data_IF_143279221440
#
_entry.id   IF_143279221440
#
_cell.length_a   1.000
_cell.length_b   1.000
_cell.length_c   1.000
_cell.angle_alpha   90.00
_cell.angle_beta   90.00
_cell.angle_gamma   90.00
#
_symmetry.space_group_name_H-M   'P 1'
#
loop_
_entity.id
_entity.type
_entity.pdbx_description
1 polymer ?
#
# COMPACT_ATOMS: atom_id res chain seq x y z
N UNK A 1 23.59 -20.71 1.61
CA UNK A 1 22.01 -20.40 1.68
C UNK A 1 21.46 -19.46 2.76
N UNK A 2 21.64 -18.13 1.77
CA UNK A 2 20.45 -16.65 2.55
C UNK A 2 18.97 -17.29 2.58
N UNK A 3 18.65 -17.56 4.09
CA UNK A 3 17.62 -18.02 4.50
C UNK A 3 16.68 -16.56 4.46
N UNK A 4 15.57 -16.88 2.97
CA UNK A 4 14.66 -15.79 3.13
C UNK A 4 13.54 -15.59 4.13
N UNK A 5 14.11 -14.41 4.87
CA UNK A 5 13.33 -14.20 6.22
C UNK A 5 11.90 -13.25 5.62
N UNK A 6 11.03 -13.86 6.06
CA UNK A 6 9.88 -13.99 5.10
C UNK A 6 8.44 -13.43 6.03
N UNK A 7 7.78 -11.88 5.47
CA UNK A 7 7.54 -11.37 6.36
C UNK A 7 6.15 -12.30 6.25
N UNK A 8 5.56 -12.27 7.76
CA UNK A 8 4.26 -13.14 8.11
C UNK A 8 3.23 -12.30 9.06
N UNK A 9 1.64 -12.53 8.84
CA UNK A 9 0.94 -12.26 9.49
C UNK A 9 0.85 -12.66 10.68
N UNK A 10 0.03 -11.42 11.53
CA UNK A 10 0.17 -11.63 13.01
C UNK A 10 -0.54 -12.52 13.45
N UNK A 11 -1.59 -12.87 12.33
CA UNK A 11 -2.46 -13.66 13.33
C UNK A 11 -1.89 -15.44 13.15
N UNK A 12 -0.63 -15.43 12.49
CA UNK A 12 0.48 -16.58 12.18
C UNK A 12 1.24 -16.79 12.85
N UNK A 13 1.20 -16.20 14.30
CA UNK A 13 2.42 -16.11 15.07
C UNK A 13 1.43 -17.00 16.67
N UNK A 14 2.25 -18.10 17.15
CA UNK A 14 1.68 -18.76 18.26
C UNK A 14 1.73 -18.04 19.64
N UNK A 15 0.86 -18.95 20.68
CA UNK A 15 0.72 -18.37 21.88
C UNK A 15 1.87 -18.15 22.47
N UNK A 16 2.74 -17.39 22.81
CA UNK A 16 4.45 -17.13 23.48
C UNK A 16 4.91 -16.47 22.45
N UNK A 17 5.04 -16.82 21.06
CA UNK A 17 5.75 -15.78 20.28
C UNK A 17 5.39 -14.14 20.09
N UNK A 18 7.16 -14.08 19.67
CA UNK A 18 7.01 -12.06 19.59
C UNK A 18 7.43 -11.88 17.96
N UNK A 19 6.65 -11.05 17.42
CA UNK A 19 7.12 -10.58 16.01
C UNK A 19 7.51 -9.03 16.35
N UNK A 20 7.88 -8.55 15.24
CA UNK A 20 8.10 -7.18 15.15
C UNK A 20 7.19 -6.79 14.01
N UNK A 21 6.45 -5.62 13.88
CA UNK A 21 5.75 -5.28 13.26
C UNK A 21 6.46 -4.68 11.80
N UNK A 22 6.42 -5.12 10.28
CA UNK A 22 7.12 -4.16 9.29
C UNK A 22 6.02 -3.55 8.70
N UNK A 23 4.95 -4.59 8.57
CA UNK A 23 3.52 -3.06 7.96
C UNK A 23 2.18 -3.28 8.25
N UNK A 24 1.73 -2.52 8.36
CA UNK A 24 0.29 -2.83 8.56
C UNK A 24 -0.88 -2.03 7.41
N UNK A 25 -1.53 -3.28 6.97
CA UNK A 25 -2.39 -3.81 5.49
C UNK A 25 -3.70 -2.54 5.71
N UNK A 26 -4.76 -2.40 4.79
CA UNK A 26 -5.93 -1.70 4.83
C UNK A 26 -5.71 -0.04 5.46
N UNK A 27 -7.24 -0.07 5.09
CA UNK A 27 -7.01 1.79 5.17
C UNK A 27 -7.98 2.47 5.84
N UNK A 28 -8.31 3.21 5.95
CA UNK A 28 -9.05 4.35 6.66
C UNK A 28 -9.31 4.18 8.61
N UNK A 29 -10.28 4.10 8.94
CA UNK A 29 -10.63 4.22 10.56
C UNK A 29 -10.06 2.93 11.03
N UNK A 30 -9.60 1.85 10.37
CA UNK A 30 -8.93 0.67 10.81
C UNK A 30 -7.37 0.59 11.29
N UNK A 31 -6.90 1.55 9.76
CA UNK A 31 -5.52 1.69 10.06
C UNK A 31 -5.22 2.41 11.31
N UNK A 32 -6.08 4.26 10.70
CA UNK A 32 -6.13 5.12 11.88
C UNK A 32 -5.99 3.89 13.82
N UNK A 33 -6.89 3.40 14.20
CA UNK A 33 -7.54 2.99 14.91
C UNK A 33 -5.86 2.30 15.81
N UNK A 34 -5.66 1.35 14.77
CA UNK A 34 -4.46 0.26 15.21
C UNK A 34 -2.95 1.14 15.05
N UNK A 35 -3.00 1.89 14.57
CA UNK A 35 -1.64 2.77 15.12
C UNK A 35 -1.87 3.62 16.43
N UNK A 36 -3.06 4.35 16.26
CA UNK A 36 -3.50 4.75 17.50
C UNK A 36 -3.28 3.80 19.11
N UNK A 37 -3.54 2.42 18.80
CA UNK A 37 -3.20 1.55 19.58
C UNK A 37 -1.89 1.03 19.50
N UNK A 38 -0.74 1.73 19.04
CA UNK A 38 0.93 1.67 19.44
C UNK A 38 1.01 0.42 18.22
N UNK A 39 0.44 -0.19 17.52
CA UNK A 39 1.36 -0.96 16.97
C UNK A 39 1.42 -0.12 15.14
N UNK A 40 2.76 0.03 15.33
CA UNK A 40 3.41 0.83 14.24
C UNK A 40 4.77 0.43 14.00
N UNK A 41 4.91 0.54 12.77
CA UNK A 41 6.24 -0.19 12.23
C UNK A 41 7.59 -0.15 13.00
N UNK A 42 8.43 -1.10 13.43
CA UNK A 42 8.99 -1.54 14.32
C UNK A 42 8.96 -1.76 15.98
N UNK A 43 7.36 -1.77 15.78
CA UNK A 43 7.00 -2.17 17.66
C UNK A 43 7.34 -3.39 17.41
N UNK A 44 7.73 -3.87 18.72
CA UNK A 44 7.26 -5.81 19.28
C UNK A 44 6.04 -5.75 19.60
N UNK A 45 5.59 -6.63 19.31
CA UNK A 45 4.29 -7.54 19.27
C UNK A 45 4.43 -8.54 20.11
N UNK A 46 3.58 -9.11 21.23
CA UNK A 46 3.70 -10.65 21.74
C UNK A 46 2.13 -10.84 21.59
N UNK A 47 2.51 -12.42 21.32
CA UNK A 47 1.06 -12.80 21.25
C UNK A 47 0.72 -13.75 23.50
N UNK A 48 -0.36 -13.16 23.43
CA UNK A 48 -0.51 -13.94 24.77
C UNK A 48 -1.36 -14.85 25.08
N UNK A 49 -2.90 -14.70 24.38
CA UNK A 49 -3.34 -16.33 24.40
C UNK A 49 -4.32 -15.79 23.60
N UNK A 50 -4.71 -17.24 22.72
CA UNK A 50 -6.41 -16.95 21.77
C UNK A 50 -7.63 -17.00 22.93
N UNK A 51 -8.55 -16.44 22.29
CA UNK A 51 -9.82 -16.87 23.53
C UNK A 51 -10.17 -18.50 23.34
N UNK A 52 -11.04 -18.99 23.89
CA UNK A 52 -11.67 -20.30 23.85
C UNK A 52 -12.14 -20.27 22.49
N UNK A 53 -12.46 -20.10 21.32
CA UNK A 53 -13.07 -20.08 20.40
C UNK A 53 -11.87 -19.49 18.81
N UNK A 54 -10.84 -19.09 19.41
CA UNK A 54 -9.28 -19.07 18.25
C UNK A 54 -9.78 -17.57 18.04
N UNK A 55 -10.56 -16.53 18.35
CA UNK A 55 -11.02 -15.33 18.17
C UNK A 55 -12.05 -14.82 19.34
N UNK A 56 -11.19 -13.54 19.82
CA UNK A 56 -10.40 -12.66 19.75
C UNK A 56 -9.48 -13.19 19.84
N UNK A 57 -8.06 -13.05 19.81
CA UNK A 57 -6.62 -13.09 20.17
C UNK A 57 -6.13 -11.76 21.14
N UNK A 58 -5.52 -11.88 22.16
CA UNK A 58 -5.03 -11.23 23.08
C UNK A 58 -3.33 -10.85 22.39
N UNK A 59 -2.90 -10.03 22.39
CA UNK A 59 -1.75 -9.09 22.19
C UNK A 59 -0.96 -8.38 23.11
N UNK A 60 0.09 -8.31 23.14
CA UNK A 60 0.78 -7.49 24.03
C UNK A 60 1.46 -6.66 23.57
N UNK A 61 1.04 -5.57 23.67
CA UNK A 61 1.73 -3.80 22.75
C UNK A 61 2.39 -3.06 23.57
N UNK A 62 3.36 -2.23 23.88
CA UNK A 62 4.01 -1.92 24.72
C UNK A 62 3.95 -2.25 25.89
N UNK A 63 3.00 -1.92 26.96
CA UNK A 63 3.01 -1.78 28.37
C UNK A 63 1.26 -2.28 28.32
N UNK A 64 0.33 -2.56 27.80
CA UNK A 64 -0.79 -3.05 27.95
C UNK A 64 -1.28 -3.93 26.92
N UNK A 65 -2.36 -4.63 26.60
CA UNK A 65 -3.07 -5.97 26.26
C UNK A 65 -4.01 -5.72 25.45
N UNK A 66 -3.90 -5.82 24.16
CA UNK A 66 -5.34 -5.59 23.05
C UNK A 66 -5.66 -7.05 22.50
N UNK A 67 -6.92 -6.79 22.43
CA UNK A 67 -7.78 -8.04 22.00
C UNK A 67 -8.08 -7.38 20.29
N UNK A 68 -7.68 -8.41 19.41
CA UNK A 68 -8.31 -8.00 17.89
C UNK A 68 -8.25 -9.02 17.91
N UNK A 69 -9.33 -8.74 16.86
CA UNK A 69 -10.44 -9.89 15.70
C UNK A 69 -8.94 -10.82 15.13
N UNK A 70 -9.12 -11.93 14.37
CA UNK A 70 -8.36 -12.25 13.97
C UNK A 70 -8.26 -11.95 12.48
N UNK A 71 -9.20 -11.63 11.94
CA UNK A 71 -9.35 -10.85 10.84
C UNK A 71 -8.86 -9.62 10.82
N UNK A 72 -8.27 -8.89 11.69
CA UNK A 72 -7.86 -7.47 12.17
C UNK A 72 -6.32 -7.91 11.77
N UNK A 73 -5.72 -9.08 12.91
CA UNK A 73 -4.37 -9.41 13.02
C UNK A 73 -4.12 -9.93 11.64
N UNK A 74 -4.87 -10.24 10.77
CA UNK A 74 -3.92 -10.86 9.55
C UNK A 74 -3.51 -9.54 8.05
N UNK A 75 -4.25 -8.43 8.78
CA UNK A 75 -3.95 -7.20 8.24
C UNK A 75 -2.41 -6.39 8.96
N UNK A 76 -1.65 -7.23 9.68
CA UNK A 76 -0.59 -6.60 10.44
C UNK A 76 0.59 -7.59 9.93
N UNK A 77 1.62 -7.11 8.99
CA UNK A 77 2.63 -8.25 9.27
C UNK A 77 3.79 -8.14 9.86
N UNK A 78 4.63 -8.95 10.15
CA UNK A 78 5.43 -9.08 11.55
C UNK A 78 6.53 -9.67 10.64
N UNK A 79 7.92 -9.64 11.51
CA UNK A 79 9.00 -10.95 11.17
C UNK A 79 8.96 -11.39 12.24
N UNK A 80 9.10 -12.56 12.29
CA UNK A 80 9.42 -13.20 14.05
C UNK A 80 10.80 -13.27 14.66
N UNK A 81 11.02 -12.75 15.81
CA UNK A 81 11.96 -12.01 16.77
C UNK A 81 13.20 -12.92 16.57
N UNK A 82 12.80 -14.33 16.17
CA UNK A 82 13.75 -15.18 16.00
C UNK A 82 15.16 -14.62 14.27
N UNK A 83 14.31 -14.43 13.65
CA UNK A 83 14.54 -14.26 12.12
C UNK A 83 15.43 -12.48 12.07
N UNK A 84 14.01 -11.70 13.12
CA UNK A 84 15.05 -10.44 13.17
C UNK A 84 16.15 -10.40 13.89
N UNK A 85 16.82 -11.12 14.69
CA UNK A 85 18.10 -11.05 15.43
C UNK A 85 18.67 -12.06 14.28
N UNK A 86 18.33 -12.66 12.99
CA UNK A 86 19.46 -13.27 12.41
C UNK A 86 19.34 -12.00 11.46
N UNK A 87 18.77 -11.29 10.94
CA UNK A 87 19.13 -10.24 10.30
C UNK A 87 20.02 -8.77 10.83
N UNK A 88 20.36 -8.93 11.90
CA UNK A 88 20.88 -8.09 12.81
C UNK A 88 22.19 -8.37 13.10
N UNK A 89 22.75 -9.62 12.44
CA UNK A 89 24.00 -10.08 12.50
C UNK A 89 24.92 -9.51 11.57
N UNK A 90 24.92 -7.59 11.91
CA UNK A 90 26.34 -6.90 11.51
C UNK A 90 27.37 -7.51 12.92
N UNK A 91 28.56 -7.65 11.70
CA UNK A 91 29.85 -8.44 12.92
C UNK A 91 29.76 -7.32 13.87
N UNK A 92 29.54 -6.91 15.13
CA UNK A 92 29.50 -6.47 16.03
C UNK A 92 29.03 -7.34 17.47
N UNK A 93 30.02 -7.56 17.94
CA UNK A 93 30.40 -7.86 19.06
C UNK A 93 29.45 -7.30 20.62
N UNK A 94 28.88 -6.86 20.63
CA UNK A 94 27.83 -6.34 21.67
C UNK A 94 26.42 -6.88 21.70
N UNK A 95 25.90 -6.17 22.97
CA UNK A 95 23.85 -6.28 23.43
C UNK A 95 23.37 -6.15 22.17
N UNK A 96 22.86 -6.91 21.93
CA UNK A 96 21.62 -6.32 20.72
C UNK A 96 20.52 -6.01 20.79
N UNK A 97 20.76 -4.67 20.89
CA UNK A 97 19.88 -3.58 21.25
C UNK A 97 18.37 -3.54 20.69
N UNK A 98 17.02 -3.12 21.33
CA UNK A 98 15.92 -2.94 20.41
C UNK A 98 16.18 -2.07 19.10
N UNK A 99 17.20 -1.28 18.67
CA UNK A 99 17.10 -0.67 17.85
C UNK A 99 17.87 -1.23 16.68
N UNK A 100 19.01 -2.20 16.83
CA UNK A 100 19.10 -3.21 16.12
C UNK A 100 18.06 -3.95 14.97
N UNK A 101 17.21 -4.43 16.11
CA UNK A 101 16.03 -4.99 15.29
C UNK A 101 14.92 -4.15 14.53
N UNK A 102 15.02 -2.81 14.86
CA UNK A 102 13.96 -1.63 14.47
C UNK A 102 14.90 -1.62 12.85
N UNK A 103 16.26 -1.52 12.77
CA UNK A 103 16.75 -1.46 11.48
C UNK A 103 16.74 -2.17 10.68
N UNK A 104 16.88 -3.42 11.20
CA UNK A 104 16.41 -4.45 10.36
C UNK A 104 15.13 -4.82 9.82
N UNK A 105 13.72 -4.66 10.48
CA UNK A 105 12.32 -4.40 10.02
C UNK A 105 12.21 -3.66 9.55
N UNK A 106 12.66 -1.96 9.31
CA UNK A 106 12.66 -1.01 8.66
C UNK A 106 13.22 -1.07 6.89
N UNK A 107 14.52 -1.89 7.30
CA UNK A 107 14.99 -2.14 5.90
C UNK A 107 14.11 -3.33 4.95
N UNK A 108 13.20 -4.53 5.69
CA UNK A 108 12.23 -4.88 5.36
C UNK A 108 10.87 -4.43 4.72
N UNK A 109 10.41 -3.60 5.60
CA UNK A 109 9.04 -3.07 5.12
C UNK A 109 9.36 -1.56 4.34
N UNK A 110 10.42 -1.82 3.19
CA UNK A 110 11.17 -0.74 2.30
C UNK A 110 10.07 -0.82 0.63
N UNK A 111 9.28 -1.86 0.72
CA UNK A 111 8.64 -2.09 -0.40
C UNK A 111 7.39 -1.30 -0.41
N UNK A 112 6.61 -0.84 -0.95
CA UNK A 112 5.57 0.01 -1.01
C UNK A 112 4.76 -0.72 -2.35
N UNK A 113 3.25 -0.78 -2.01
CA UNK A 113 2.86 -0.98 -3.26
C UNK A 113 1.85 0.00 -3.90
N UNK A 114 1.77 0.33 -5.12
CA UNK A 114 1.29 1.07 -6.20
C UNK A 114 0.31 0.57 -6.96
N UNK A 115 -0.97 0.96 -7.31
CA UNK A 115 -1.56 1.17 -7.58
C UNK A 115 -2.00 2.10 -8.53
N UNK A 116 -1.66 1.82 -9.61
CA UNK A 116 -2.44 3.11 -10.97
C UNK A 116 -3.73 2.99 -11.65
N UNK A 117 -4.42 3.97 -11.13
CA UNK A 117 -5.94 3.93 -11.54
C UNK A 117 -6.24 5.46 -12.56
N UNK A 118 -7.32 5.24 -13.35
CA UNK A 118 -7.42 6.52 -14.08
C UNK A 118 -8.25 6.49 -15.01
N UNK A 119 -8.94 7.00 -15.77
CA UNK A 119 -9.66 7.04 -16.96
C UNK A 119 -8.75 6.27 -18.48
N UNK A 120 -9.72 5.55 -19.11
CA UNK A 120 -8.93 5.33 -20.27
C UNK A 120 -8.00 6.50 -21.16
N UNK A 121 -7.18 6.55 -21.61
CA UNK A 121 -6.39 7.48 -22.57
C UNK A 121 -6.25 8.59 -21.43
N UNK A 122 -6.08 8.68 -20.47
CA UNK A 122 -5.32 9.66 -19.38
C UNK A 122 -4.05 9.65 -19.23
N UNK A 123 -2.60 8.83 -20.00
CA UNK A 123 -2.11 8.60 -19.78
C UNK A 123 -1.30 7.32 -19.10
N UNK A 124 -2.19 7.21 -18.56
CA UNK A 124 -1.74 5.98 -17.09
C UNK A 124 -0.66 5.10 -17.66
N UNK A 125 -0.82 4.42 -18.66
CA UNK A 125 0.38 3.80 -19.01
C UNK A 125 1.27 4.53 -19.78
N UNK A 126 2.09 5.45 -20.38
CA UNK A 126 2.55 6.07 -20.43
C UNK A 126 3.45 6.53 -19.39
N UNK A 127 2.82 6.98 -18.24
CA UNK A 127 3.40 7.11 -17.06
C UNK A 127 4.19 5.95 -16.28
N UNK A 128 3.34 4.27 -16.56
CA UNK A 128 3.42 3.01 -16.19
C UNK A 128 5.42 2.87 -16.56
N UNK A 129 5.54 3.14 -18.02
CA UNK A 129 6.10 2.82 -18.82
C UNK A 129 7.49 3.43 -18.49
N UNK A 130 7.13 4.81 -18.17
CA UNK A 130 8.12 5.89 -17.30
C UNK A 130 8.67 5.38 -15.65
N UNK A 131 7.72 5.07 -15.50
CA UNK A 131 8.37 4.52 -14.32
C UNK A 131 9.39 3.13 -14.17
N UNK A 132 8.77 2.43 -15.12
CA UNK A 132 9.29 0.62 -15.31
C UNK A 132 10.72 0.86 -16.29
N UNK A 133 10.56 1.55 -16.71
CA UNK A 133 11.92 1.46 -17.55
C UNK A 133 11.84 0.41 -18.21
N UNK A 134 10.78 0.79 -18.85
CA UNK A 134 10.76 -1.05 -19.84
C UNK A 134 10.55 -2.60 -18.98
N UNK A 135 10.97 -2.40 -17.72
CA UNK A 135 10.90 -3.88 -17.37
C UNK A 135 9.45 -4.32 -17.10
N UNK A 136 8.59 -4.69 -17.78
CA UNK A 136 7.25 -5.07 -17.36
C UNK A 136 7.05 -6.78 -17.13
N UNK A 137 6.32 -7.11 -16.16
CA UNK A 137 5.97 -8.19 -16.38
C UNK A 137 3.96 -8.37 -16.89
N UNK A 138 3.95 -8.85 -17.93
CA UNK A 138 2.56 -9.02 -17.67
C UNK A 138 2.15 -10.50 -17.19
N UNK A 139 0.70 -10.07 -15.74
CA UNK A 139 -0.29 -11.16 -15.42
C UNK A 139 -1.60 -11.32 -15.80
N UNK A 140 -1.99 -12.45 -15.55
CA UNK A 140 -3.09 -12.68 -15.85
C UNK A 140 -3.98 -13.02 -14.73
N UNK A 141 -5.18 -12.43 -14.33
CA UNK A 141 -5.58 -12.63 -13.37
C UNK A 141 -6.64 -13.59 -13.60
N UNK A 142 -6.96 -14.55 -12.50
CA UNK A 142 -7.90 -15.09 -12.23
C UNK A 142 -9.81 -15.48 -12.99
N UNK A 143 -9.74 -15.89 -13.94
CA UNK A 143 -11.35 -15.67 -14.17
C UNK A 143 -11.65 -14.58 -15.13
N UNK A 144 -11.18 -13.48 -15.22
CA UNK A 144 -10.82 -12.77 -16.37
C UNK A 144 -9.61 -12.46 -17.39
N UNK A 145 -10.32 -11.85 -18.60
CA UNK A 145 -8.86 -11.85 -18.97
C UNK A 145 -8.91 -10.18 -19.59
N UNK A 146 -8.81 -9.69 -18.26
CA UNK A 146 -8.53 -8.22 -18.14
C UNK A 146 -6.24 -8.39 -17.33
N UNK A 147 -5.92 -8.10 -18.26
CA UNK A 147 -4.80 -7.98 -18.47
C UNK A 147 -4.09 -7.02 -17.39
N UNK A 148 -3.41 -7.08 -16.37
CA UNK A 148 -2.63 -6.32 -15.13
C UNK A 148 -1.24 -6.11 -15.54
N UNK A 149 -0.35 -5.06 -15.80
CA UNK A 149 0.63 -5.06 -16.03
C UNK A 149 1.97 -4.42 -14.43
N UNK A 150 2.52 -5.06 -14.50
CA UNK A 150 3.49 -5.27 -12.88
C UNK A 150 4.73 -4.88 -13.42
N UNK A 151 5.31 -3.76 -12.18
CA UNK A 151 6.89 -3.47 -12.80
C UNK A 151 7.66 -2.91 -10.96
N UNK A 152 8.70 -3.64 -10.71
CA UNK A 152 9.10 -3.17 -9.69
C UNK A 152 10.55 -1.92 -9.91
N UNK A 153 9.92 -1.40 -9.37
CA UNK A 153 11.00 0.36 -9.07
C UNK A 153 11.87 0.41 -8.16
N UNK A 154 13.38 0.38 -8.18
CA UNK A 154 13.97 0.73 -6.90
C UNK A 154 14.71 1.99 -7.04
N UNK A 155 14.22 3.04 -5.73
CA UNK A 155 14.68 4.19 -5.21
C UNK A 155 15.43 4.63 -3.92
N UNK A 156 16.58 4.30 -3.80
CA UNK A 156 17.12 4.57 -2.32
C UNK A 156 16.74 3.30 -1.73
N UNK A 157 16.39 3.48 -0.95
CA UNK A 157 16.14 1.94 0.50
C UNK A 157 14.50 1.50 -0.30
N UNK A 158 13.69 2.54 -1.15
CA UNK A 158 12.51 1.83 -1.23
C UNK A 158 12.72 0.56 -2.60
N UNK A 159 11.49 -0.24 -2.74
CA UNK A 159 11.23 -0.61 -3.74
C UNK A 159 9.45 -0.32 -3.89
N UNK A 160 9.79 0.04 -4.88
CA UNK A 160 8.27 0.46 -5.15
C UNK A 160 7.63 -0.78 -6.52
N UNK A 161 6.40 -1.39 -5.78
CA UNK A 161 6.07 -2.36 -6.50
C UNK A 161 5.00 -1.56 -7.47
N UNK A 162 4.66 -1.32 -8.67
CA UNK A 162 3.65 -0.94 -8.85
C UNK A 162 2.85 -1.60 -10.15
N UNK A 163 1.64 -1.97 -10.26
CA UNK A 163 0.40 -2.17 -10.72
C UNK A 163 0.39 -1.25 -12.05
N UNK A 164 -0.18 -1.31 -12.68
CA UNK A 164 -1.05 -0.72 -14.55
C UNK A 164 -2.30 -1.58 -14.15
N UNK A 165 -3.29 -0.50 -13.23
CA UNK A 165 -4.98 -1.65 -13.52
C UNK A 165 -5.12 -0.41 -14.99
N UNK A 166 -6.34 -1.81 -15.40
CA UNK A 166 -7.21 -1.19 -16.73
C UNK A 166 -7.73 0.28 -16.52
N UNK A 167 -7.66 1.13 -17.09
CA UNK A 167 -8.26 2.22 -17.31
C UNK A 167 -10.00 2.45 -17.57
N UNK A 168 -10.70 2.62 -16.37
CA UNK A 168 -12.05 2.73 -15.97
C UNK A 168 -12.37 4.05 -15.29
N UNK A 169 -13.97 4.87 -16.16
CA UNK A 169 -14.87 5.88 -15.82
C UNK A 169 -14.83 5.69 -14.20
N UNK A 170 -15.17 4.23 -13.86
CA UNK A 170 -15.18 4.23 -12.26
C UNK A 170 -15.25 2.97 -11.90
N UNK A 171 -15.44 2.55 -10.85
CA UNK A 171 -14.95 0.88 -9.54
C UNK A 171 -16.74 0.52 -9.61
N UNK A 172 -17.95 0.81 -9.91
CA UNK A 172 -19.36 0.37 -9.96
C UNK A 172 -18.51 -1.15 -10.48
N UNK A 173 -19.34 -1.72 -9.93
CA UNK A 173 -19.41 -3.24 -10.77
C UNK A 173 -19.93 -3.98 -11.87
N UNK A 174 -20.15 -2.70 -13.10
CA UNK A 174 -20.86 -2.97 -14.07
C UNK A 174 -20.07 -3.27 -15.22
N UNK A 175 -18.57 -3.19 -15.43
CA UNK A 175 -17.71 -4.06 -16.44
C UNK A 175 -17.09 -4.85 -15.63
N UNK A 176 -16.39 -6.05 -16.21
CA UNK A 176 -15.06 -6.54 -15.83
C UNK A 176 -13.64 -5.97 -15.61
N UNK A 177 -13.75 -4.56 -16.24
CA UNK A 177 -12.62 -3.83 -15.65
C UNK A 177 -12.92 -3.35 -14.48
N UNK A 178 -14.13 -2.73 -14.01
CA UNK A 178 -14.38 -1.70 -13.15
C UNK A 178 -14.19 -3.31 -12.05
N UNK A 179 -14.94 -3.78 -11.78
CA UNK A 179 -14.73 -5.01 -10.88
C UNK A 179 -13.17 -5.27 -10.28
N UNK A 180 -12.47 -5.53 -11.38
CA UNK A 180 -10.85 -6.08 -11.48
C UNK A 180 -10.33 -5.08 -10.82
N UNK A 181 -10.66 -3.83 -10.99
CA UNK A 181 -9.56 -2.73 -10.21
C UNK A 181 -10.37 -1.79 -8.72
N UNK A 182 -11.12 -2.68 -8.65
CA UNK A 182 -12.20 -2.28 -7.57
C UNK A 182 -11.62 -3.54 -6.42
N UNK A 183 -11.87 -4.81 -7.03
CA UNK A 183 -11.42 -6.26 -6.35
C UNK A 183 -9.89 -6.01 -5.77
N UNK A 184 -8.97 -5.63 -7.11
CA UNK A 184 -7.93 -5.12 -6.70
C UNK A 184 -7.29 -4.30 -5.70
N UNK A 185 -7.74 -2.97 -5.14
CA UNK A 185 -7.74 -1.75 -4.41
C UNK A 185 -8.46 -2.64 -3.43
N UNK A 186 -9.33 -3.65 -3.02
CA UNK A 186 -9.99 -3.86 -1.62
C UNK A 186 -9.01 -5.13 -1.01
N UNK A 187 -8.86 -6.16 -2.29
CA UNK A 187 -7.85 -7.46 -1.81
C UNK A 187 -6.50 -7.00 -1.63
N UNK A 188 -5.89 -6.30 -2.84
CA UNK A 188 -4.58 -6.12 -2.78
C UNK A 188 -4.17 -4.84 -1.80
N UNK A 189 -4.86 -4.29 -0.95
CA UNK A 189 -5.19 -3.19 -0.22
C UNK A 189 -3.30 -1.98 -0.85
N UNK A 190 -3.10 -2.04 -1.24
CA UNK A 190 -2.05 -1.37 -2.36
C UNK A 190 -1.88 0.06 -1.07
N UNK A 191 -0.42 0.44 -0.98
CA UNK A 191 -0.33 1.53 -0.06
C UNK A 191 -0.65 2.99 -0.53
N UNK A 192 -0.89 2.75 -1.48
CA UNK A 192 -1.17 3.94 -2.37
C UNK A 192 -1.57 4.02 -3.86
N UNK A 193 -2.63 4.64 -4.28
CA UNK A 193 -3.12 4.45 -5.37
C UNK A 193 -2.89 5.95 -5.77
N UNK A 194 -2.13 6.12 -7.42
CA UNK A 194 -1.71 6.82 -7.83
C UNK A 194 -3.08 7.13 -9.03
N UNK A 195 -3.88 8.12 -8.95
CA UNK A 195 -5.20 8.35 -9.88
C UNK A 195 -4.35 9.15 -10.99
N UNK A 196 -4.38 8.90 -12.18
CA UNK A 196 -4.07 9.23 -13.37
C UNK A 196 -5.08 10.46 -14.11
N UNK A 197 -4.86 11.71 -13.64
CA UNK A 197 -6.34 12.49 -14.63
C UNK A 197 -6.10 13.48 -15.56
N UNK A 198 -6.67 13.22 -16.03
CA UNK A 198 -5.95 13.83 -17.53
C UNK A 198 -7.07 15.25 -17.46
N UNK A 199 -5.93 16.58 -17.48
CA UNK A 199 -6.32 18.07 -17.05
C UNK A 199 -7.22 18.82 -17.86
N UNK A 200 -7.09 18.16 -19.26
CA UNK A 200 -7.95 18.55 -20.46
C UNK A 200 -9.35 17.79 -20.10
N UNK A 201 -10.04 16.89 -19.28
CA UNK A 201 -10.89 16.44 -19.12
C UNK A 201 -11.73 16.25 -17.22
N UNK A 202 -11.24 17.20 -16.70
CA UNK A 202 -10.97 17.06 -15.28
C UNK A 202 -12.19 16.67 -14.58
N UNK A 203 -13.90 17.50 -15.27
CA UNK A 203 -15.08 17.00 -14.65
C UNK A 203 -15.00 15.40 -14.60
N UNK A 204 -14.98 14.29 -16.17
CA UNK A 204 -14.66 13.24 -16.02
C UNK A 204 -14.12 12.58 -15.57
N UNK A 205 -13.03 12.98 -14.98
CA UNK A 205 -11.35 11.94 -13.94
C UNK A 205 -12.04 12.22 -12.77
N UNK A 206 -12.57 13.65 -12.27
CA UNK A 206 -12.80 13.61 -10.81
C UNK A 206 -14.32 12.68 -10.30
N UNK A 207 -14.89 12.00 -11.56
CA UNK A 207 -15.66 11.23 -10.67
C UNK A 207 -14.73 9.90 -10.64
N UNK A 208 -14.41 9.34 -11.22
CA UNK A 208 -13.33 7.93 -10.55
C UNK A 208 -12.88 8.52 -8.61
N UNK A 209 -12.20 9.75 -8.99
CA UNK A 209 -11.66 10.26 -7.52
C UNK A 209 -12.65 10.36 -6.53
N UNK A 210 -13.60 10.97 -6.30
CA UNK A 210 -15.06 10.72 -5.61
C UNK A 210 -15.07 9.49 -5.11
N UNK A 211 -14.99 8.34 -6.10
CA UNK A 211 -15.09 6.79 -5.28
C UNK A 211 -13.91 6.38 -4.57
N UNK A 212 -12.46 6.88 -4.83
CA UNK A 212 -11.48 6.50 -4.34
C UNK A 212 -11.36 6.94 -3.00
N UNK A 213 -12.03 8.40 -3.19
CA UNK A 213 -12.15 9.16 -1.71
C UNK A 213 -12.70 8.11 -0.50
N UNK A 214 -14.27 7.68 -1.37
CA UNK A 214 -15.12 7.27 -0.18
C UNK A 214 -14.58 5.78 0.60
N UNK A 215 -13.56 5.17 -0.60
CA UNK A 215 -12.68 3.33 0.05
C UNK A 215 -12.00 4.22 0.92
N UNK A 216 -11.22 5.19 0.90
CA UNK A 216 -10.46 6.33 2.60
C UNK A 216 -9.32 5.39 2.05
N UNK A 217 -8.98 5.18 0.78
CA UNK A 217 -7.72 5.07 0.37
C UNK A 217 -6.69 5.99 0.35
N UNK A 218 -5.02 6.11 0.21
CA UNK A 218 -3.89 6.65 0.33
C UNK A 218 -4.20 7.30 -1.55
N UNK A 219 -4.66 8.14 -1.69
CA UNK A 219 -4.47 9.05 -3.03
C UNK A 219 -3.60 10.02 -3.18
N UNK A 220 -2.67 9.92 -4.52
CA UNK A 220 -2.13 11.23 -5.27
C UNK A 220 -2.59 11.04 -6.65
N UNK A 221 -3.16 12.28 -6.98
CA UNK A 221 -3.20 12.37 -8.15
C UNK A 221 -2.30 13.04 -9.09
N UNK A 222 -1.93 12.26 -10.12
CA UNK A 222 -0.97 12.93 -11.27
C UNK A 222 -1.90 13.50 -12.42
N UNK A 223 -1.88 14.99 -12.19
CA UNK A 223 -2.54 15.64 -13.09
C UNK A 223 -2.20 15.57 -14.32
N UNK A 224 -2.25 14.71 -15.14
CA UNK A 224 -1.23 14.64 -16.51
C UNK A 224 -1.99 15.51 -17.72
N UNK A 225 -1.12 15.68 -18.99
CA UNK A 225 -1.20 16.42 -19.62
C UNK A 225 -1.60 17.81 -19.61
N UNK A 226 -1.08 18.59 -18.65
CA UNK A 226 -0.54 19.62 -18.13
C UNK A 226 -0.75 20.50 -19.16
N UNK A 227 0.47 20.41 -19.79
CA UNK A 227 0.83 21.08 -21.33
C UNK A 227 -0.07 21.53 -22.20
N UNK A 228 -1.02 21.06 -22.36
CA UNK A 228 -2.57 20.84 -22.82
C UNK A 228 -3.50 22.14 -22.34
N UNK A 229 -3.52 21.91 -20.88
CA UNK A 229 -4.21 22.51 -20.52
C UNK A 229 -3.76 24.22 -20.34
N UNK A 230 -2.50 24.57 -20.13
CA UNK A 230 -1.33 26.13 -20.50
C UNK A 230 -1.35 26.31 -21.98
N UNK A 231 -1.56 25.52 -22.64
CA UNK A 231 -1.73 26.20 -24.35
C UNK A 231 -3.29 26.35 -24.20
N UNK A 232 -4.20 25.76 -23.87
CA UNK A 232 -5.02 26.23 -24.16
C UNK A 232 -5.76 27.59 -23.15
N UNK A 233 -4.92 28.27 -22.81
CA UNK A 233 -5.13 29.24 -21.94
C UNK A 233 -5.64 29.29 -20.61
N UNK A 234 -6.01 27.80 -19.96
CA UNK A 234 -7.08 27.90 -18.96
C UNK A 234 -6.03 27.94 -17.71
N UNK A 235 -6.60 28.35 -16.57
CA UNK A 235 -5.83 28.49 -15.33
C UNK A 235 -6.59 27.42 -13.98
N UNK A 236 -6.05 26.66 -13.90
CA UNK A 236 -6.44 25.53 -12.82
C UNK A 236 -5.53 25.85 -11.45
N UNK A 237 -6.29 25.98 -10.41
CA UNK A 237 -5.92 25.76 -8.99
C UNK A 237 -5.44 24.62 -8.78
N UNK A 238 -5.01 23.52 -8.88
CA UNK A 238 -5.16 22.37 -8.08
C UNK A 238 -4.71 22.30 -6.86
N UNK A 239 -3.77 23.15 -6.81
CA UNK A 239 -3.37 23.24 -5.03
C UNK A 239 -4.67 23.92 -4.32
N UNK A 240 -5.66 24.09 -4.73
CA UNK A 240 -6.69 24.99 -3.92
C UNK A 240 -7.42 23.18 -3.76
N UNK A 241 -7.56 22.80 -4.70
CA UNK A 241 -8.75 21.78 -4.98
C UNK A 241 -7.79 20.33 -4.44
N UNK A 242 -6.53 20.21 -3.83
CA UNK A 242 -5.72 19.08 -3.60
C UNK A 242 -5.61 19.74 -2.10
N UNK A 243 -5.76 20.73 -1.42
CA UNK A 243 -6.20 21.20 -0.17
C UNK A 243 -7.75 20.81 0.25
N UNK A 244 -8.71 21.10 -0.53
CA UNK A 244 -9.94 20.59 -0.18
C UNK A 244 -10.43 19.10 -0.03
N UNK A 245 -9.74 18.73 -0.89
CA UNK A 245 -9.75 17.19 -1.09
C UNK A 245 -9.26 16.67 -0.18
N UNK A 246 -8.34 17.25 0.31
CA UNK A 246 -7.12 16.63 1.52
C UNK A 246 -6.54 15.36 0.77
N UNK A 247 -5.92 15.88 -1.09
CA UNK A 247 -5.22 14.58 -1.91
C UNK A 247 -3.96 15.60 -2.38
N UNK A 248 -2.85 15.27 -2.23
CA UNK A 248 -1.79 15.63 -3.34
C UNK A 248 -1.90 15.78 -4.74
N UNK A 249 -2.27 16.61 -5.85
CA UNK A 249 -2.32 16.80 -7.19
C UNK A 249 -0.71 17.26 -7.57
N UNK A 250 -0.15 16.62 -8.01
CA UNK A 250 0.92 16.72 -8.81
C UNK A 250 0.83 16.66 -10.46
N UNK A 251 1.34 17.99 -11.19
CA UNK A 251 1.00 17.74 -12.11
C UNK A 251 2.44 17.58 -12.85
N UNK A 252 1.68 16.40 -14.11
CA UNK A 252 2.59 15.42 -14.94
C UNK A 252 2.25 15.69 -16.44
N UNK A 253 3.54 15.70 -17.15
CA UNK A 253 3.28 15.90 -18.38
C UNK A 253 3.85 14.21 -19.01
N UNK A 254 3.84 13.50 -19.36
CA UNK A 254 4.06 11.81 -19.22
C UNK A 254 3.83 11.50 -21.42
#
# INVERSE_FOLDING_TARGET
METLIKNIQLSDLKTGEEGIITKILGHGAFRKRITEMGFVKGKRVTVIKNAPLQDPVEYKIMNYNVSLRRSEAQLVEVIAVEDAYTLAKVPFEGTIDEDVLKISALQQGSEINIALVGNQNSGKTTLFNFASGSHERVGNYSGVTVDAKEAIMKRGTYSFRIVDLPGTYSITEYSPEELYVRMHITEKMPDIVVNVVDASNLERNLFLTTQLIDMNIKVVIALNMFDELEKRGARFDYEALGRMMGIPIVPTVA
#
